data_IF_811178549482
#
_entry.id   IF_811178549482
#
_cell.length_a   1.000
_cell.length_b   1.000
_cell.length_c   1.000
_cell.angle_alpha   90.00
_cell.angle_beta   90.00
_cell.angle_gamma   90.00
#
_symmetry.space_group_name_H-M   'P 1'
#
loop_
_entity.id
_entity.type
_entity.pdbx_description
1 polymer ?
#
# COMPACT_ATOMS: atom_id res chain seq x y z
N UNK A 1 -45.14 -21.00 28.02
CA UNK A 1 -45.32 -20.64 26.43
C UNK A 1 -44.61 -19.87 25.87
N UNK A 2 -43.42 -20.47 25.04
CA UNK A 2 -42.32 -20.06 24.62
C UNK A 2 -42.31 -20.33 23.07
N UNK A 3 -42.15 -18.62 22.36
CA UNK A 3 -42.84 -17.97 21.24
C UNK A 3 -41.80 -18.45 20.01
N UNK A 4 -40.39 -18.43 20.79
CA UNK A 4 -38.83 -18.24 20.04
C UNK A 4 -38.50 -19.47 19.16
N UNK A 5 -39.03 -20.38 19.07
CA UNK A 5 -38.83 -20.96 18.04
C UNK A 5 -38.16 -20.59 16.51
N UNK A 6 -37.24 -21.63 16.07
CA UNK A 6 -36.44 -21.24 15.37
C UNK A 6 -36.90 -21.41 13.83
N UNK A 7 -37.79 -20.39 13.47
CA UNK A 7 -38.67 -20.42 11.75
C UNK A 7 -37.40 -20.34 11.27
N UNK A 8 -37.49 -21.59 10.81
CA UNK A 8 -36.35 -22.42 9.72
C UNK A 8 -37.73 -22.38 9.11
N UNK A 9 -38.25 -21.56 7.95
CA UNK A 9 -38.70 -21.72 6.82
C UNK A 9 -38.34 -22.35 6.45
N UNK A 10 -39.14 -23.46 5.58
CA UNK A 10 -38.93 -24.31 4.46
C UNK A 10 -37.91 -24.11 3.39
N UNK A 11 -37.67 -22.61 3.00
CA UNK A 11 -36.73 -22.19 2.33
C UNK A 11 -34.93 -21.54 2.99
N UNK A 12 -34.79 -22.62 3.93
CA UNK A 12 -33.53 -22.62 4.03
C UNK A 12 -33.05 -21.12 4.73
N UNK A 13 -33.84 -20.25 5.28
CA UNK A 13 -33.73 -18.92 5.63
C UNK A 13 -33.50 -18.43 7.22
N UNK A 14 -32.82 -17.80 7.17
CA UNK A 14 -32.20 -17.51 9.15
C UNK A 14 -32.84 -16.26 9.41
N UNK A 15 -33.00 -16.24 10.45
CA UNK A 15 -33.52 -14.44 11.02
C UNK A 15 -32.29 -14.39 11.83
N UNK A 16 -31.42 -13.38 11.52
CA UNK A 16 -30.37 -12.90 12.13
C UNK A 16 -29.51 -11.66 12.22
N UNK A 17 -28.81 -11.24 13.38
CA UNK A 17 -28.67 -9.57 13.22
C UNK A 17 -27.70 -9.50 12.11
N UNK A 18 -27.61 -8.22 12.05
CA UNK A 18 -26.35 -7.79 10.63
C UNK A 18 -25.71 -6.37 11.70
N UNK A 19 -24.45 -6.40 11.47
CA UNK A 19 -23.43 -6.21 11.93
C UNK A 19 -23.08 -4.99 10.61
N UNK A 20 -22.87 -4.02 10.02
CA UNK A 20 -22.87 -2.80 9.06
C UNK A 20 -21.23 -2.79 8.88
N UNK A 21 -20.50 -2.75 8.35
CA UNK A 21 -18.71 -3.08 8.28
C UNK A 21 -18.71 -1.45 7.06
N UNK A 22 -17.65 -0.59 7.52
CA UNK A 22 -17.20 0.41 7.33
C UNK A 22 -15.42 -0.38 6.66
N UNK A 23 -15.70 -0.15 5.09
CA UNK A 23 -14.22 0.14 4.55
C UNK A 23 -13.66 -1.58 5.08
N UNK A 24 -14.53 -2.55 5.06
CA UNK A 24 -13.92 -3.89 5.33
C UNK A 24 -15.32 -4.67 4.20
N UNK A 25 -14.87 -5.92 4.08
CA UNK A 25 -15.09 -7.06 3.46
C UNK A 25 -14.75 -8.40 4.24
N UNK A 26 -15.35 -9.16 5.03
CA UNK A 26 -15.25 -10.14 5.59
C UNK A 26 -15.43 -11.53 4.80
N UNK A 27 -14.33 -11.66 4.34
CA UNK A 27 -14.56 -13.62 3.65
C UNK A 27 -14.90 -14.63 4.26
N UNK A 28 -15.28 -16.01 4.03
CA UNK A 28 -15.48 -16.97 4.66
C UNK A 28 -13.60 -17.31 4.91
N UNK A 29 -13.88 -18.21 6.00
CA UNK A 29 -12.55 -18.68 7.24
C UNK A 29 -11.55 -17.51 7.56
N UNK A 30 -12.17 -16.26 7.47
CA UNK A 30 -11.18 -15.12 7.54
C UNK A 30 -11.42 -14.81 9.18
N UNK A 31 -10.22 -14.77 10.21
CA UNK A 31 -10.58 -14.02 11.30
C UNK A 31 -9.88 -12.88 11.80
N UNK A 32 -10.92 -12.08 11.79
CA UNK A 32 -10.75 -10.41 12.15
C UNK A 32 -10.90 -10.07 13.65
N UNK A 33 -10.40 -9.52 14.10
CA UNK A 33 -10.74 -8.28 14.85
C UNK A 33 -11.39 -7.00 15.21
N UNK A 34 -12.28 -6.43 15.52
CA UNK A 34 -13.52 -5.64 14.92
C UNK A 34 -13.20 -4.64 16.35
N UNK A 35 -13.42 -3.38 16.07
CA UNK A 35 -13.69 -2.55 17.03
C UNK A 35 -15.18 -1.74 16.83
N UNK A 36 -16.22 -1.79 17.42
CA UNK A 36 -17.68 -1.31 17.26
C UNK A 36 -17.16 -0.53 18.56
N UNK A 37 -18.17 0.63 17.98
CA UNK A 37 -18.95 1.56 19.10
C UNK A 37 -19.88 1.89 19.01
N UNK A 38 -20.80 2.03 17.71
CA UNK A 38 -22.38 2.40 18.06
C UNK A 38 -23.28 1.99 18.73
N UNK A 39 -24.04 2.20 19.83
CA UNK A 39 -24.75 1.47 20.21
C UNK A 39 -25.27 0.19 19.41
N UNK A 40 -26.51 0.34 18.65
CA UNK A 40 -27.07 -0.09 17.68
C UNK A 40 -26.27 -1.58 17.53
N UNK A 41 -24.61 -1.18 17.12
CA UNK A 41 -24.26 -2.40 16.55
C UNK A 41 -24.03 -3.01 17.83
N UNK A 42 -23.55 -2.55 18.98
CA UNK A 42 -23.15 -3.24 20.25
C UNK A 42 -24.26 -3.88 20.62
N UNK A 43 -25.51 -3.60 20.53
CA UNK A 43 -27.22 -4.26 20.97
C UNK A 43 -26.85 -5.56 20.32
N UNK A 44 -26.38 -5.47 18.55
CA UNK A 44 -26.65 -6.55 17.65
C UNK A 44 -25.91 -7.60 18.33
N UNK A 45 -24.16 -7.28 18.50
CA UNK A 45 -23.65 -8.08 19.35
C UNK A 45 -23.74 -9.29 20.18
N UNK A 46 -24.49 -8.10 21.15
CA UNK A 46 -24.69 -8.86 22.35
C UNK A 46 -25.97 -9.91 22.67
N UNK A 47 -26.93 -9.28 21.37
CA UNK A 47 -28.43 -10.29 20.94
C UNK A 47 -27.81 -11.91 20.03
N UNK A 48 -26.83 -11.44 19.51
CA UNK A 48 -25.70 -12.80 19.17
C UNK A 48 -25.21 -13.96 19.88
N UNK A 49 -24.62 -13.16 20.72
CA UNK A 49 -23.86 -14.01 21.71
C UNK A 49 -25.09 -14.56 22.87
N UNK A 50 -25.83 -13.97 23.14
CA UNK A 50 -26.74 -14.39 24.07
C UNK A 50 -27.98 -15.33 23.70
N UNK A 51 -28.13 -15.27 22.33
CA UNK A 51 -29.01 -16.25 21.72
C UNK A 51 -28.01 -17.65 20.81
N UNK A 52 -26.72 -17.30 20.99
CA UNK A 52 -25.66 -18.37 20.11
C UNK A 52 -26.03 -18.03 18.78
N UNK A 53 -26.67 -17.40 18.12
CA UNK A 53 -26.79 -17.10 17.37
C UNK A 53 -25.53 -16.35 15.96
N UNK A 54 -25.32 -16.82 14.71
CA UNK A 54 -24.80 -16.18 13.50
C UNK A 54 -25.06 -15.07 13.47
N UNK A 55 -24.11 -13.70 13.33
CA UNK A 55 -24.23 -12.93 12.66
C UNK A 55 -23.90 -12.56 11.40
N UNK A 56 -24.75 -11.42 10.58
CA UNK A 56 -24.31 -11.01 9.32
C UNK A 56 -23.63 -10.05 9.09
N UNK A 57 -22.31 -10.14 8.49
CA UNK A 57 -21.12 -9.13 8.09
C UNK A 57 -21.63 -8.70 6.71
N UNK A 58 -21.98 -7.25 6.94
CA UNK A 58 -22.15 -6.98 5.42
C UNK A 58 -21.51 -5.09 5.46
N UNK A 59 -20.87 -5.66 3.85
CA UNK A 59 -20.01 -4.35 4.21
C UNK A 59 -20.93 -2.85 3.67
N UNK A 60 -20.64 -1.55 3.94
CA UNK A 60 -21.51 -0.75 3.62
C UNK A 60 -20.86 -0.05 2.14
N UNK A 61 -21.80 0.53 1.41
CA UNK A 61 -21.53 0.90 0.40
C UNK A 61 -20.65 2.54 0.56
N UNK A 62 -21.07 3.33 1.14
CA UNK A 62 -20.48 4.26 1.49
C UNK A 62 -19.88 4.27 2.83
N UNK A 63 -18.43 4.08 3.29
CA UNK A 63 -17.86 4.30 4.42
C UNK A 63 -17.91 5.35 5.25
N UNK A 64 -18.26 6.54 4.82
CA UNK A 64 -18.43 7.48 5.66
C UNK A 64 -19.77 7.79 6.44
N UNK A 65 -20.99 6.94 5.84
CA UNK A 65 -22.19 7.37 6.53
C UNK A 65 -22.52 6.60 8.13
N UNK A 66 -22.46 7.62 8.88
CA UNK A 66 -22.71 7.53 10.28
C UNK A 66 -23.86 6.35 10.83
N UNK A 67 -24.83 6.29 10.06
CA UNK A 67 -26.10 5.95 10.14
C UNK A 67 -26.69 5.29 8.64
N UNK A 68 -26.09 4.29 8.71
CA UNK A 68 -26.43 3.76 7.05
C UNK A 68 -27.94 3.09 7.16
N UNK A 69 -28.29 3.74 6.17
CA UNK A 69 -29.83 3.06 5.45
C UNK A 69 -29.72 1.67 5.08
N UNK A 70 -30.82 0.81 5.26
CA UNK A 70 -30.60 -0.50 4.73
C UNK A 70 -30.35 -0.32 2.92
N UNK A 71 -30.58 0.34 2.10
CA UNK A 71 -30.02 0.85 0.92
C UNK A 71 -28.44 1.14 0.93
N UNK A 72 -28.03 1.51 1.83
CA UNK A 72 -26.81 1.69 1.77
C UNK A 72 -25.18 0.98 2.26
N UNK A 73 -26.23 -0.30 2.51
CA UNK A 73 -25.43 -2.10 3.15
C UNK A 73 -25.06 -3.11 1.51
N UNK A 74 -24.48 -3.69 1.37
CA UNK A 74 -24.49 -4.27 0.10
C UNK A 74 -25.61 -5.44 0.64
N UNK A 75 -26.10 -6.30 0.03
CA UNK A 75 -26.92 -7.22 0.42
C UNK A 75 -26.49 -8.85 -0.11
N UNK A 76 -25.00 -8.53 -0.14
CA UNK A 76 -24.31 -9.93 0.19
C UNK A 76 -23.54 -9.98 1.12
N UNK A 77 -23.28 -10.40 2.33
CA UNK A 77 -22.43 -10.48 3.12
C UNK A 77 -21.95 -11.92 3.51
N UNK A 78 -20.80 -11.81 4.91
CA UNK A 78 -20.85 -12.99 5.22
C UNK A 78 -21.33 -13.56 6.84
N UNK A 79 -22.06 -14.72 6.50
CA UNK A 79 -22.04 -15.34 8.03
C UNK A 79 -20.89 -16.30 8.64
N UNK A 80 -21.50 -15.27 10.13
CA UNK A 80 -19.81 -15.22 10.92
C UNK A 80 -20.27 -15.40 12.47
N UNK A 81 -19.04 -16.46 12.78
CA UNK A 81 -19.56 -16.94 14.27
C UNK A 81 -18.59 -15.58 15.11
N UNK A 82 -19.06 -15.14 16.31
CA UNK A 82 -18.25 -14.86 17.29
C UNK A 82 -17.62 -15.29 18.36
N UNK A 83 -16.30 -15.10 18.22
CA UNK A 83 -15.05 -16.23 18.66
C UNK A 83 -14.84 -15.56 20.26
N UNK A 84 -14.97 -14.25 20.09
CA UNK A 84 -14.65 -13.49 21.49
C UNK A 84 -15.35 -12.05 21.33
N UNK A 85 -15.84 -11.77 22.62
CA UNK A 85 -16.46 -10.76 23.10
C UNK A 85 -15.72 -9.74 24.07
N UNK A 86 -14.72 -8.64 24.43
CA UNK A 86 -14.14 -8.14 25.17
C UNK A 86 -14.70 -6.71 25.18
N UNK A 87 -15.51 -5.80 26.20
CA UNK A 87 -15.78 -4.77 26.81
C UNK A 87 -14.88 -4.07 27.06
N UNK A 88 -14.53 -2.83 26.43
CA UNK A 88 -12.94 -1.93 26.79
C UNK A 88 -13.13 -0.58 27.32
N UNK A 89 -12.22 -0.32 28.47
CA UNK A 89 -12.76 0.55 29.71
C UNK A 89 -13.86 1.95 28.58
N UNK A 90 -13.48 2.61 27.54
CA UNK A 90 -14.22 3.39 26.99
C UNK A 90 -15.46 3.24 26.23
N UNK A 91 -15.99 2.17 26.81
CA UNK A 91 -17.32 1.59 26.27
C UNK A 91 -17.11 1.21 24.93
N UNK A 92 -16.49 1.25 23.98
CA UNK A 92 -16.36 0.30 23.29
C UNK A 92 -16.21 -1.20 23.15
N UNK A 93 -16.51 -2.13 22.16
CA UNK A 93 -16.79 -3.73 22.15
C UNK A 93 -15.58 -4.05 21.12
N UNK A 94 -14.23 -4.22 21.49
CA UNK A 94 -13.90 -5.45 20.67
C UNK A 94 -13.95 -6.96 20.57
N UNK A 95 -14.77 -7.36 19.05
CA UNK A 95 -15.05 -8.80 19.11
C UNK A 95 -14.10 -9.24 17.93
N UNK A 96 -13.89 -10.15 17.96
CA UNK A 96 -13.18 -11.19 17.37
C UNK A 96 -14.31 -12.53 16.53
N UNK A 97 -14.11 -12.19 15.23
CA UNK A 97 -15.45 -12.89 14.44
C UNK A 97 -14.49 -13.93 13.18
N UNK A 98 -15.25 -14.52 12.88
CA UNK A 98 -15.52 -15.84 11.85
C UNK A 98 -15.73 -15.75 10.51
N UNK A 99 -15.48 -15.50 9.64
CA UNK A 99 -16.20 -15.88 8.70
C UNK A 99 -16.69 -17.28 8.74
N UNK A 100 -17.76 -17.34 8.12
CA UNK A 100 -17.90 -19.12 8.26
C UNK A 100 -18.49 -19.42 6.32
N UNK A 101 -19.51 -18.64 5.49
CA UNK A 101 -19.93 -19.21 4.82
C UNK A 101 -20.78 -17.17 4.19
N UNK A 102 -20.89 -17.48 2.41
CA UNK A 102 -21.45 -16.47 2.29
C UNK A 102 -22.83 -15.92 2.38
N UNK A 103 -23.66 -15.11 2.73
CA UNK A 103 -25.15 -15.09 3.15
C UNK A 103 -26.07 -14.05 2.35
N UNK A 104 -26.99 -13.94 1.54
CA UNK A 104 -27.64 -13.37 1.07
C UNK A 104 -29.04 -12.72 1.56
N UNK A 105 -28.95 -11.11 1.78
CA UNK A 105 -29.73 -10.67 2.33
C UNK A 105 -31.04 -10.68 1.47
N UNK A 106 -32.28 -11.27 1.94
CA UNK A 106 -33.88 -11.44 1.42
C UNK A 106 -34.54 -9.55 2.05
N UNK A 107 -34.22 -9.50 3.38
CA UNK A 107 -35.24 -8.73 3.38
C UNK A 107 -34.72 -8.48 5.22
N UNK A 108 -35.25 -6.51 5.33
CA UNK A 108 -34.43 -6.26 6.33
C UNK A 108 -35.86 -6.42 7.41
N UNK A 109 -36.00 -6.95 8.94
CA UNK A 109 -37.06 -6.96 9.73
C UNK A 109 -36.78 -5.49 10.55
N UNK A 110 -38.30 -5.52 10.51
CA UNK A 110 -38.33 -3.87 11.74
C UNK A 110 -38.22 -4.26 13.06
N UNK A 111 -36.52 -3.63 13.60
CA UNK A 111 -36.32 -3.15 14.57
C UNK A 111 -35.79 -1.55 15.39
N UNK A 112 -35.83 -1.46 16.10
CA UNK A 112 -35.75 -0.35 16.48
C UNK A 112 -34.07 -0.33 17.08
N UNK A 113 -33.36 -1.58 17.87
CA UNK A 113 -32.93 -1.52 18.57
C UNK A 113 -31.20 -2.34 17.98
N UNK A 114 -31.75 -2.82 16.96
CA UNK A 114 -30.09 -3.56 15.64
C UNK A 114 -30.90 -3.48 14.35
N UNK A 115 -29.98 -3.89 13.26
CA UNK A 115 -30.20 -4.37 12.23
C UNK A 115 -30.69 -5.89 12.30
N UNK A 116 -32.13 -6.08 12.02
CA UNK A 116 -32.38 -7.57 11.76
C UNK A 116 -32.98 -7.95 10.42
N UNK A 117 -32.13 -9.13 9.84
CA UNK A 117 -32.60 -9.39 8.72
C UNK A 117 -32.49 -10.47 8.62
N UNK A 118 -33.27 -11.04 7.87
CA UNK A 118 -33.79 -13.10 7.05
C UNK A 118 -32.64 -12.45 5.92
N UNK A 119 -31.88 -13.78 6.27
CA UNK A 119 -30.59 -14.14 5.57
C UNK A 119 -30.77 -15.52 4.56
N UNK A 120 -30.36 -16.37 3.89
CA UNK A 120 -29.77 -17.21 3.02
C UNK A 120 -28.50 -17.38 3.26
N UNK A 121 -28.05 -19.02 3.31
CA UNK A 121 -26.67 -19.39 2.92
C UNK A 121 -26.19 -19.25 1.81
N UNK A 122 -25.32 -18.74 0.79
CA UNK A 122 -25.28 -18.99 -0.43
C UNK A 122 -24.64 -20.21 -0.48
N UNK A 123 -24.81 -21.55 -1.37
CA UNK A 123 -24.53 -22.89 -1.18
C UNK A 123 -23.53 -22.61 -2.68
N UNK A 124 -22.16 -22.85 -2.60
CA UNK A 124 -21.56 -23.15 -3.57
C UNK A 124 -21.06 -24.68 -4.01
N UNK A 125 -21.42 -24.61 -5.21
CA UNK A 125 -21.49 -26.09 -5.78
C UNK A 125 -19.69 -25.63 -6.24
N UNK A 126 -18.97 -26.86 -5.96
CA UNK A 126 -17.63 -26.97 -6.43
C UNK A 126 -17.49 -27.73 -7.25
N UNK A 127 -17.45 -27.59 -8.56
CA UNK A 127 -17.30 -29.29 -9.40
C UNK A 127 -15.59 -28.51 -9.51
N UNK A 128 -14.18 -29.62 -9.39
CA UNK A 128 -12.81 -29.10 -9.75
C UNK A 128 -12.76 -30.07 -11.26
N UNK A 129 -12.65 -29.04 -12.00
CA UNK A 129 -12.41 -29.79 -13.52
C UNK A 129 -10.60 -29.23 -13.62
N UNK A 130 -10.02 -29.88 -15.01
CA UNK A 130 -8.84 -29.38 -15.00
C UNK A 130 -8.46 -27.95 -15.21
N UNK A 131 -10.02 -27.48 -15.76
CA UNK A 131 -9.54 -26.07 -16.06
C UNK A 131 -9.46 -25.09 -14.41
N UNK A 132 -10.54 -25.57 -13.65
CA UNK A 132 -10.13 -25.15 -12.63
C UNK A 132 -8.91 -25.31 -11.94
N UNK A 133 -8.20 -26.45 -12.00
CA UNK A 133 -6.98 -27.11 -11.45
C UNK A 133 -5.42 -25.66 -12.22
N UNK A 134 -6.01 -25.17 -13.51
CA UNK A 134 -4.80 -24.78 -14.26
C UNK A 134 -4.69 -23.08 -13.78
N UNK A 135 -6.35 -22.54 -13.63
CA UNK A 135 -6.43 -21.37 -12.48
C UNK A 135 -6.17 -21.25 -11.67
N UNK A 136 -6.22 -22.46 -10.66
CA UNK A 136 -5.92 -22.73 -9.13
C UNK A 136 -3.76 -22.53 -9.34
N UNK A 137 -3.53 -23.26 -10.55
CA UNK A 137 -1.71 -23.35 -10.44
C UNK A 137 -1.73 -21.51 -10.88
N UNK A 138 -2.33 -20.67 -11.76
CA UNK A 138 -2.30 -19.53 -11.89
C UNK A 138 -2.49 -18.66 -10.73
N UNK A 139 -3.07 -18.55 -10.02
CA UNK A 139 -3.66 -17.95 -8.89
C UNK A 139 -2.63 -18.45 -8.07
N UNK A 140 -2.21 -19.72 -7.85
CA UNK A 140 -0.88 -19.63 -6.46
C UNK A 140 0.37 -18.95 -7.21
N UNK A 141 0.07 -19.18 -8.38
CA UNK A 141 2.07 -18.44 -8.48
C UNK A 141 1.92 -17.29 -8.84
N UNK A 142 0.87 -16.46 -9.08
CA UNK A 142 0.58 -14.58 -9.22
C UNK A 142 0.75 -14.55 -7.79
N UNK A 143 0.20 -14.92 -6.37
CA UNK A 143 -0.05 -14.63 -5.17
C UNK A 143 1.64 -15.33 -4.65
N UNK A 144 2.67 -16.00 -5.00
CA UNK A 144 3.73 -16.08 -5.02
C UNK A 144 4.39 -15.17 -5.36
N UNK A 145 4.35 -14.24 -6.58
CA UNK A 145 4.88 -12.98 -7.37
C UNK A 145 4.69 -12.37 -6.15
N UNK A 146 3.36 -11.90 -5.90
CA UNK A 146 2.77 -10.75 -5.27
C UNK A 146 3.35 -10.62 -3.90
N UNK A 147 3.61 -11.45 -3.25
CA UNK A 147 4.21 -11.71 -1.65
C UNK A 147 5.24 -11.52 -1.86
N UNK A 148 6.23 -11.66 -2.86
CA UNK A 148 7.63 -11.65 -2.70
C UNK A 148 8.15 -9.88 -3.13
N UNK A 149 6.77 -9.35 -4.00
CA UNK A 149 7.07 -7.41 -4.20
C UNK A 149 6.28 -6.85 -2.98
N UNK A 150 5.72 -7.08 -2.11
CA UNK A 150 4.52 -7.02 -1.03
C UNK A 150 5.31 -7.32 0.36
N UNK A 151 6.22 -7.01 0.77
CA UNK A 151 6.87 -7.56 2.10
C UNK A 151 5.93 -7.53 3.19
N UNK A 152 4.65 -7.05 2.69
CA UNK A 152 4.00 -6.92 4.64
C UNK A 152 3.54 -8.44 4.85
N UNK A 153 3.20 -9.26 3.55
CA UNK A 153 2.62 -10.61 3.89
C UNK A 153 3.74 -11.21 4.58
N UNK A 154 3.25 -11.93 5.58
CA UNK A 154 4.78 -13.10 5.64
C UNK A 154 4.53 -14.29 4.89
N UNK A 155 6.19 -14.60 4.61
CA UNK A 155 6.30 -15.39 3.59
C UNK A 155 5.84 -17.16 4.18
N UNK A 156 5.02 -17.53 5.29
CA UNK A 156 4.68 -18.63 5.94
C UNK A 156 3.08 -18.73 5.24
N UNK A 157 2.65 -17.31 4.83
CA UNK A 157 0.90 -17.31 3.94
C UNK A 157 1.37 -18.50 2.44
N UNK A 158 2.33 -18.53 2.11
CA UNK A 158 2.82 -18.89 0.32
C UNK A 158 2.35 -20.63 1.08
N UNK A 159 3.36 -21.35 2.07
CA UNK A 159 2.97 -22.44 2.53
C UNK A 159 1.44 -23.26 3.05
N UNK A 160 0.89 -22.27 3.30
CA UNK A 160 -0.84 -22.52 3.69
C UNK A 160 -1.82 -22.21 2.47
N UNK A 161 -1.19 -21.12 1.61
CA UNK A 161 -2.02 -21.39 0.38
C UNK A 161 -1.51 -22.45 -0.53
N UNK A 162 -0.53 -22.80 -1.23
CA UNK A 162 0.04 -24.04 -1.64
C UNK A 162 -0.79 -25.25 -1.25
N UNK A 163 -1.04 -25.41 -0.05
CA UNK A 163 -1.52 -26.59 0.49
C UNK A 163 -3.63 -26.93 -0.17
N UNK A 164 -4.10 -25.87 -0.68
CA UNK A 164 -5.23 -25.27 -0.76
C UNK A 164 -5.75 -26.39 -1.77
N UNK A 165 -6.77 -27.44 -1.79
CA UNK A 165 -6.97 -27.70 -2.67
C UNK A 165 -8.64 -27.52 -3.87
N UNK A 166 -9.17 -26.62 -2.25
CA UNK A 166 -10.74 -26.78 -2.87
C UNK A 166 -10.60 -24.96 -3.69
N UNK A 167 -11.10 -24.39 -4.72
CA UNK A 167 -10.60 -23.41 -5.36
C UNK A 167 -11.60 -22.18 -4.37
N UNK A 168 -12.62 -22.53 -4.11
CA UNK A 168 -13.58 -21.76 -3.61
C UNK A 168 -13.06 -21.41 -2.16
N UNK A 169 -12.21 -21.73 -1.97
CA UNK A 169 -11.08 -21.29 -0.12
C UNK A 169 -9.98 -20.80 -0.55
N UNK A 170 -9.34 -20.85 -1.58
CA UNK A 170 -8.41 -20.73 -2.21
C UNK A 170 -8.21 -19.41 -2.50
N UNK A 171 -9.95 -18.61 -3.41
CA UNK A 171 -10.02 -17.22 -3.35
C UNK A 171 -10.16 -16.77 -2.24
N UNK A 172 -10.92 -17.00 -1.14
CA UNK A 172 -11.32 -16.11 -0.12
C UNK A 172 -9.79 -16.12 0.65
N UNK A 173 -9.13 -17.19 1.09
CA UNK A 173 -7.80 -16.94 1.99
C UNK A 173 -7.01 -16.21 1.36
N UNK A 174 -6.81 -16.13 -0.24
CA UNK A 174 -5.74 -14.78 -1.03
C UNK A 174 -6.62 -13.32 -0.83
N UNK A 175 -7.62 -13.11 -1.29
CA UNK A 175 -8.49 -11.71 -1.02
C UNK A 175 -7.90 -10.86 -0.01
N UNK A 176 -8.23 -12.29 1.25
CA UNK A 176 -7.91 -11.47 2.57
C UNK A 176 -6.63 -10.81 2.68
N UNK A 177 -5.72 -11.49 2.10
CA UNK A 177 -4.29 -10.69 2.05
C UNK A 177 -3.98 -9.78 1.16
N UNK A 178 -4.87 -9.52 -0.51
CA UNK A 178 -4.61 -8.21 -1.19
C UNK A 178 -5.22 -7.05 -0.31
N UNK A 179 -4.64 -6.10 -1.13
CA UNK A 179 -4.89 -4.67 -0.85
C UNK A 179 -5.91 -4.48 -2.01
N UNK A 180 -6.93 -4.50 -1.92
CA UNK A 180 -7.80 -3.80 -3.05
C UNK A 180 -9.13 -3.44 -2.40
N UNK A 181 -9.81 -2.41 -3.64
CA UNK A 181 -10.41 -1.41 -2.87
C UNK A 181 -11.59 -2.75 -2.67
N UNK A 182 -12.96 -2.05 -1.72
CA UNK A 182 -13.51 -2.44 -1.34
C UNK A 182 -14.58 -2.64 -2.19
N UNK A 183 -15.07 -2.03 -3.82
CA UNK A 183 -15.60 -2.34 -4.52
C UNK A 183 -15.32 -3.71 -5.31
N UNK A 184 -14.08 -3.38 -5.63
CA UNK A 184 -13.66 -4.79 -6.17
C UNK A 184 -13.88 -6.42 -4.96
N UNK A 185 -13.44 -6.01 -3.87
CA UNK A 185 -13.66 -7.02 -2.72
C UNK A 185 -15.20 -7.26 -2.70
N UNK A 186 -15.66 -6.61 -2.90
CA UNK A 186 -17.73 -6.52 -2.35
C UNK A 186 -17.70 -7.62 -3.88
N UNK A 187 -17.43 -7.11 -5.25
CA UNK A 187 -17.98 -8.10 -6.41
C UNK A 187 -16.83 -9.36 -6.11
N UNK A 188 -15.99 -9.52 -5.57
CA UNK A 188 -15.27 -10.64 -5.19
C UNK A 188 -16.13 -11.92 -4.57
N UNK A 189 -16.86 -10.94 -3.96
CA UNK A 189 -17.78 -11.76 -2.31
C UNK A 189 -19.26 -12.05 -3.28
N UNK A 190 -19.56 -10.98 -3.93
CA UNK A 190 -20.16 -11.49 -4.92
C UNK A 190 -20.72 -12.33 -5.86
N UNK A 191 -19.34 -13.13 -6.33
CA UNK A 191 -19.05 -14.05 -7.76
C UNK A 191 -19.96 -15.42 -6.46
N UNK A 192 -20.82 -16.29 -6.71
CA UNK A 192 -20.66 -17.33 -6.66
C UNK A 192 -19.42 -18.74 -6.97
N UNK A 193 -19.53 -18.41 -8.34
CA UNK A 193 -19.14 -19.56 -9.33
C UNK A 193 -17.41 -19.75 -9.00
N UNK A 194 -17.05 -20.66 -8.28
CA UNK A 194 -15.28 -20.10 -7.88
C UNK A 194 -14.62 -20.28 -9.16
N UNK A 195 -14.93 -20.99 -10.55
CA UNK A 195 -13.53 -20.62 -11.29
C UNK A 195 -13.88 -18.67 -11.86
N UNK A 196 -14.75 -18.56 -11.97
CA UNK A 196 -15.33 -17.49 -12.50
C UNK A 196 -14.26 -16.19 -11.29
N UNK A 197 -14.48 -16.32 -10.09
CA UNK A 197 -14.22 -15.85 -8.93
C UNK A 197 -12.31 -15.90 -8.79
N UNK A 198 -11.95 -17.10 -9.17
CA UNK A 198 -10.35 -17.16 -9.10
C UNK A 198 -9.93 -16.51 -10.45
N UNK A 199 -10.69 -16.60 -11.86
CA UNK A 199 -10.11 -15.66 -13.15
C UNK A 199 -9.94 -14.26 -13.04
N UNK A 200 -11.22 -13.79 -11.87
CA UNK A 200 -10.95 -12.12 -11.27
C UNK A 200 -9.97 -11.95 -10.67
N UNK A 201 -10.09 -12.44 -9.41
CA UNK A 201 -8.91 -12.84 -8.24
C UNK A 201 -7.62 -12.50 -9.30
N UNK A 202 -6.91 -13.46 -10.44
CA UNK A 202 -6.39 -13.60 -10.79
C UNK A 202 -5.78 -12.17 -11.79
N UNK A 203 -6.83 -11.84 -12.11
CA UNK A 203 -6.74 -10.34 -13.02
C UNK A 203 -6.33 -9.11 -12.15
N UNK A 204 -6.72 -9.04 -11.36
CA UNK A 204 -6.61 -7.99 -10.44
C UNK A 204 -4.96 -8.26 -9.59
N UNK A 205 -4.74 -9.63 -8.81
CA UNK A 205 -3.90 -9.74 -8.68
C UNK A 205 -2.39 -9.41 -9.41
N UNK A 206 -2.47 -9.53 -11.06
CA UNK A 206 -2.12 -9.36 -12.03
C UNK A 206 -1.77 -8.20 -12.59
N UNK A 207 -2.62 -6.57 -12.23
CA UNK A 207 -2.35 -5.50 -12.24
C UNK A 207 -1.87 -4.85 -10.80
N UNK A 208 -2.46 -5.30 -9.86
CA UNK A 208 -1.73 -4.92 -8.79
C UNK A 208 -0.50 -5.37 -9.08
N UNK A 209 0.34 -6.21 -9.67
CA UNK A 209 2.05 -6.65 -9.49
C UNK A 209 2.91 -6.10 -10.61
N UNK A 210 1.75 -5.42 -11.69
CA UNK A 210 2.65 -4.45 -12.35
C UNK A 210 2.31 -3.23 -11.43
N UNK A 211 1.69 -3.07 -11.43
CA UNK A 211 1.53 -1.42 -10.26
C UNK A 211 2.80 -1.73 -9.24
N UNK A 212 3.13 -2.55 -8.68
CA UNK A 212 3.90 -2.57 -7.33
C UNK A 212 5.33 -2.70 -7.95
N UNK A 213 5.77 -3.21 -9.63
CA UNK A 213 6.91 -3.55 -10.50
C UNK A 213 6.85 -1.98 -10.88
N UNK A 214 6.25 -1.39 -11.49
CA UNK A 214 6.53 -0.21 -11.83
C UNK A 214 6.64 1.35 -10.64
N UNK A 215 6.00 0.79 -9.84
CA UNK A 215 6.65 1.30 -8.18
C UNK A 215 7.99 1.33 -7.70
N UNK A 216 8.75 0.36 -7.89
CA UNK A 216 9.65 -0.19 -7.21
C UNK A 216 11.21 0.03 -8.26
N UNK A 217 10.95 0.15 -9.63
CA UNK A 217 11.68 0.97 -10.77
C UNK A 217 11.24 2.47 -10.44
N UNK A 218 10.67 3.12 -10.61
CA UNK A 218 10.61 4.34 -10.05
C UNK A 218 11.53 4.95 -8.71
N UNK A 219 11.16 4.23 -7.43
CA UNK A 219 11.99 3.67 -5.97
C UNK A 219 13.29 3.83 -6.42
N UNK A 220 13.78 2.70 -7.05
CA UNK A 220 15.02 2.39 -7.50
C UNK A 220 15.72 3.68 -7.95
N UNK A 221 15.07 4.17 -9.28
CA UNK A 221 16.08 5.64 -9.82
C UNK A 221 15.99 6.63 -8.99
N UNK A 222 14.73 6.96 -8.41
CA UNK A 222 15.15 7.89 -7.45
C UNK A 222 16.12 7.65 -6.23
N UNK A 223 16.18 6.60 -5.56
CA UNK A 223 17.51 6.31 -4.93
C UNK A 223 18.71 6.38 -5.55
N UNK A 224 18.93 6.02 -6.72
CA UNK A 224 19.58 5.84 -7.68
C UNK A 224 20.67 7.69 -7.85
N UNK A 225 19.66 8.23 -7.91
CA UNK A 225 19.51 9.97 -8.13
C UNK A 225 20.67 10.46 -6.94
N UNK A 226 19.71 10.09 -6.33
CA UNK A 226 19.88 11.06 -5.02
C UNK A 226 21.26 10.40 -4.03
N UNK A 227 21.67 9.18 -4.21
CA UNK A 227 22.88 8.49 -4.22
C UNK A 227 24.11 9.03 -4.74
N UNK A 228 24.02 9.53 -6.27
CA UNK A 228 24.64 10.48 -6.96
C UNK A 228 24.66 11.79 -6.83
N UNK A 229 23.19 12.76 -6.33
CA UNK A 229 23.30 13.91 -5.46
C UNK A 229 23.94 13.96 -4.28
N UNK A 230 24.00 13.04 -3.76
CA UNK A 230 24.93 13.04 -2.17
C UNK A 230 25.98 12.69 -2.41
N UNK A 231 26.68 11.91 -3.52
CA UNK A 231 28.09 11.42 -3.68
C UNK A 231 28.76 12.83 -4.25
N UNK A 232 28.23 13.45 -5.26
CA UNK A 232 28.67 14.88 -5.77
C UNK A 232 28.61 15.92 -5.16
N UNK A 233 27.54 15.92 -4.05
CA UNK A 233 27.87 17.09 -2.49
C UNK A 233 28.99 16.74 -1.54
N UNK A 234 29.19 15.76 -1.45
CA UNK A 234 30.12 15.07 -0.52
C UNK A 234 31.54 15.06 -1.40
N UNK A 235 32.16 15.03 -2.54
CA UNK A 235 33.33 15.29 -3.32
C UNK A 235 33.45 16.92 -3.25
N UNK A 236 32.46 17.81 -3.91
CA UNK A 236 32.46 19.10 -3.73
C UNK A 236 33.03 19.64 -2.70
N UNK A 237 32.50 19.18 -1.19
CA UNK A 237 32.77 19.62 -0.25
C UNK A 237 34.23 19.34 0.31
N UNK A 238 34.37 17.87 -0.37
CA UNK A 238 35.79 17.84 0.30
C UNK A 238 36.97 18.38 -0.45
N UNK A 239 36.70 18.78 -2.13
CA UNK A 239 37.36 19.32 -2.96
C UNK A 239 37.77 20.83 -2.74
N UNK A 240 36.94 21.47 -1.82
CA UNK A 240 36.77 22.84 -1.14
C UNK A 240 37.69 22.80 0.37
N UNK A 241 37.63 21.66 1.02
CA UNK A 241 38.18 21.91 1.97
C UNK A 241 39.99 21.33 2.14
N UNK A 242 39.85 20.49 1.00
CA UNK A 242 41.40 20.10 0.30
C UNK A 242 41.62 21.77 -0.48
N UNK A 243 41.33 22.41 -1.12
CA UNK A 243 42.14 23.77 -1.41
C UNK A 243 41.65 24.36 -0.95
N UNK A 244 41.24 24.80 0.56
CA UNK A 244 41.03 25.03 1.55
C UNK A 244 42.51 25.10 2.34
N UNK A 245 43.22 24.03 2.59
CA UNK A 245 44.07 23.33 3.25
C UNK A 245 45.49 23.04 2.54
N UNK A 246 45.24 23.25 0.98
CA UNK A 246 46.24 23.33 0.06
C UNK A 246 46.66 24.61 0.54
N UNK A 247 46.43 26.41 0.62
CA UNK A 247 46.78 27.33 0.93
C UNK A 247 47.34 28.13 -0.10
N UNK A 248 46.99 27.04 -1.86
CA UNK A 248 47.82 27.93 -2.60
C UNK A 248 46.86 28.90 -3.22
N UNK A 249 45.84 29.74 -2.69
CA UNK A 249 45.04 30.37 -3.31
C UNK A 249 45.08 32.13 -2.93
N UNK A 250 46.03 33.05 -2.53
CA UNK A 250 46.30 34.36 -2.45
C UNK A 250 47.44 34.35 -3.33
N UNK A 251 48.52 33.64 -3.08
CA UNK A 251 49.64 34.17 -3.75
C UNK A 251 49.82 34.63 -5.24
N UNK A 252 48.54 33.65 -6.10
CA UNK A 252 48.98 33.87 -7.16
C UNK A 252 48.42 35.06 -7.78
N UNK A 253 47.17 35.42 -7.14
CA UNK A 253 46.06 36.31 -7.57
C UNK A 253 46.93 37.64 -6.46
N UNK A 254 47.82 37.55 -5.76
CA UNK A 254 48.38 38.49 -4.88
C UNK A 254 49.22 39.17 -5.79
N UNK A 255 50.41 38.13 -6.44
CA UNK A 255 51.16 38.23 -7.23
C UNK A 255 50.66 39.23 -8.75
N UNK A 256 49.74 38.76 -9.29
CA UNK A 256 49.18 39.27 -10.22
C UNK A 256 48.72 41.01 -10.07
N UNK A 257 48.00 41.44 -8.71
CA UNK A 257 47.74 42.39 -8.68
C UNK A 257 49.32 43.25 -8.23
N UNK A 258 50.16 42.68 -7.85
CA UNK A 258 51.38 43.45 -7.73
C UNK A 258 51.81 43.93 -8.90
N UNK A 259 51.70 42.65 -9.83
CA UNK A 259 52.26 43.47 -11.32
C UNK A 259 51.56 44.08 -11.65
N UNK A 260 50.21 44.15 -11.67
CA UNK A 260 49.13 45.28 -12.58
C UNK A 260 49.76 47.11 -11.64
N UNK A 261 49.95 46.52 -10.55
CA UNK A 261 50.62 47.74 -9.76
C UNK A 261 51.98 48.16 -9.93
N UNK A 262 52.94 47.50 -10.27
CA UNK A 262 54.23 47.95 -10.69
C UNK A 262 53.95 48.26 -12.28
N UNK A 263 53.15 48.03 -12.90
CA UNK A 263 53.19 48.41 -14.81
C UNK A 263 52.49 49.76 -14.68
N UNK A 264 51.18 50.21 -13.61
CA UNK A 264 50.96 51.17 -13.53
C UNK A 264 51.87 52.62 -13.18
N UNK A 265 52.57 51.97 -12.27
CA UNK A 265 53.78 52.81 -11.60
C UNK A 265 55.06 53.02 -12.50
N UNK A 266 55.21 52.57 -13.58
CA UNK A 266 56.30 52.82 -14.37
C UNK A 266 55.94 53.74 -15.88
N UNK A 267 57.02 54.38 -16.19
CA UNK A 267 56.46 55.13 -17.49
C UNK A 267 57.10 54.89 -18.63
N UNK A 268 56.06 53.94 -19.36
CA UNK A 268 56.22 52.39 -20.42
C UNK A 268 56.02 53.62 -21.77
N UNK A 269 56.13 53.30 -22.93
CA UNK A 269 56.32 53.70 -23.98
C UNK A 269 54.83 52.79 -24.20
N UNK A 270 53.96 53.85 -25.74
CA UNK A 270 52.49 53.17 -26.24
C UNK A 270 53.25 51.80 -26.46
N UNK A 271 53.55 51.35 -26.85
CA UNK A 271 54.11 50.23 -27.80
C UNK A 271 54.24 49.33 -26.15
N UNK A 272 55.06 49.66 -25.61
CA UNK A 272 55.08 48.87 -24.31
C UNK A 272 54.43 48.30 -23.70
N UNK A 273 53.45 49.51 -23.49
CA UNK A 273 51.93 49.06 -22.56
C UNK A 273 51.09 48.47 -22.65
N UNK A 274 50.81 48.32 -24.28
CA UNK A 274 50.20 47.81 -24.91
C UNK A 274 50.30 46.13 -24.88
N UNK A 275 51.66 45.63 -24.94
CA UNK A 275 52.43 44.40 -25.17
C UNK A 275 51.73 43.87 -23.98
N UNK A 276 52.54 44.77 -22.73
CA UNK A 276 52.54 44.13 -21.46
C UNK A 276 50.98 43.87 -20.73
N UNK A 277 49.88 45.20 -20.95
CA UNK A 277 48.82 44.66 -21.11
C UNK A 277 48.06 43.28 -21.55
N UNK A 278 48.62 43.19 -22.50
CA UNK A 278 47.86 41.80 -23.45
C UNK A 278 48.90 40.21 -22.89
N UNK A 279 49.94 40.69 -22.17
CA UNK A 279 50.44 39.74 -21.66
C UNK A 279 50.34 38.82 -20.25
N UNK A 280 50.12 40.08 -19.54
CA UNK A 280 49.12 39.81 -18.04
C UNK A 280 47.60 39.37 -18.29
N UNK A 281 46.95 39.88 -19.21
CA UNK A 281 45.29 39.59 -19.69
C UNK A 281 45.64 37.86 -20.03
N UNK A 282 46.54 37.24 -20.74
CA UNK A 282 46.75 36.02 -20.60
C UNK A 282 47.04 35.27 -19.79
N UNK A 283 48.32 35.36 -18.33
CA UNK A 283 48.73 35.13 -17.32
C UNK A 283 47.27 34.92 -16.82
N UNK A 284 46.63 35.85 -16.24
CA UNK A 284 45.13 35.87 -15.76
C UNK A 284 44.03 34.35 -15.89
N UNK A 285 44.33 34.05 -17.23
CA UNK A 285 43.14 32.79 -17.98
C UNK A 285 44.52 31.81 -17.52
N UNK A 286 45.57 31.52 -17.78
CA UNK A 286 46.31 30.28 -17.58
C UNK A 286 46.04 29.70 -16.42
N UNK A 287 46.42 28.56 -15.79
CA UNK A 287 46.72 27.77 -14.74
C UNK A 287 47.89 28.45 -14.41
N UNK A 288 48.22 28.59 -12.78
CA UNK A 288 49.47 28.91 -12.27
C UNK A 288 50.61 27.91 -12.86
N UNK A 289 49.99 26.78 -12.80
CA UNK A 289 50.96 25.32 -12.88
C UNK A 289 51.10 25.04 -14.81
N UNK A 290 50.56 25.75 -15.80
CA UNK A 290 51.54 25.67 -17.03
C UNK A 290 52.95 25.91 -17.75
N UNK A 291 52.98 25.35 -18.01
CA UNK A 291 54.96 25.67 -18.71
C UNK A 291 55.15 26.61 -19.18
N UNK A 292 53.66 27.44 -19.77
CA UNK A 292 53.46 28.21 -20.49
C UNK A 292 53.13 29.33 -19.20
N UNK A 293 52.65 29.58 -18.36
CA UNK A 293 52.16 30.34 -17.18
C UNK A 293 53.48 31.34 -16.44
N UNK A 294 54.63 29.88 -16.42
CA UNK A 294 56.13 30.39 -16.18
C UNK A 294 56.97 30.98 -17.05
N UNK A 295 56.56 30.65 -18.45
CA UNK A 295 57.43 31.51 -19.58
C UNK A 295 56.92 32.92 -19.50
N UNK A 296 55.60 33.37 -19.46
CA UNK A 296 55.07 34.55 -19.74
C UNK A 296 55.27 35.17 -18.46
N UNK A 297 55.57 34.43 -17.25
CA UNK A 297 55.73 35.50 -15.72
C UNK A 297 57.53 35.57 -15.70
N UNK A 298 58.02 34.90 -16.43
CA UNK A 298 59.55 35.50 -16.32
C UNK A 298 60.01 36.61 -17.45
N UNK A 299 59.04 36.59 -18.51
CA UNK A 299 59.36 37.65 -19.97
C UNK A 299 59.18 38.71 -19.51
#
# INVERSE_FOLDING_TARGET
MNKDEIISNSSGRVVIPLLPLRDIVIFPHMVVPLFVGREKSIAALEEAVNKEKDILLAAQVNAKTNDPKPENIYRVGTLSSIIQLLRLPDGTVKVLVEGKSRGRIHQFIPNSNYFLTEVEAIKEEVEVTVETEAIMRGVKSAFEQYVKLNKRIPPEMLASVSTIEDPSRLADTIVAHLTLKLPDKQNILEIVVADERLEKLLNLMQSEIEILQVERRIRSRVRKQMEKTQREYYLNEQMQAIQKELGERDEFKSEIAELEEKIKKKKLSVEAKDKVQKEIKKLKMMSPMSAEATVVRNY
#
